data_IF_549179399383
#
_entry.id   IF_549179399383
#
_cell.length_a   1.000
_cell.length_b   1.000
_cell.length_c   1.000
_cell.angle_alpha   90.00
_cell.angle_beta   90.00
_cell.angle_gamma   90.00
#
_symmetry.space_group_name_H-M   'P 1'
#
loop_
_entity.id
_entity.type
_entity.pdbx_description
1 polymer ?
#
# COMPACT_ATOMS: atom_id res chain seq x y z
N UNK A 1 35.53 26.81 -46.92
CA UNK A 1 34.19 26.45 -46.04
C UNK A 1 34.40 25.39 -44.82
N UNK A 2 34.70 25.60 -43.74
CA UNK A 2 34.44 24.63 -43.09
C UNK A 2 33.31 24.47 -41.85
N UNK A 3 32.31 24.12 -41.68
CA UNK A 3 31.23 24.00 -40.97
C UNK A 3 32.13 23.14 -39.51
N UNK A 4 31.96 23.81 -38.60
CA UNK A 4 32.39 23.10 -37.36
C UNK A 4 31.32 22.95 -36.67
N UNK A 5 31.16 21.81 -36.66
CA UNK A 5 30.10 20.72 -35.44
C UNK A 5 30.76 21.16 -34.17
N UNK A 6 29.71 21.98 -33.27
CA UNK A 6 29.92 22.34 -31.50
C UNK A 6 29.35 21.38 -30.81
N UNK A 7 29.45 20.51 -30.74
CA UNK A 7 29.13 19.13 -29.84
C UNK A 7 29.06 20.06 -28.15
N UNK A 8 28.05 20.90 -28.24
CA UNK A 8 27.83 21.41 -27.17
C UNK A 8 27.74 20.10 -25.88
N UNK A 9 29.15 19.65 -24.71
CA UNK A 9 28.53 19.22 -23.67
C UNK A 9 27.47 19.48 -22.88
N UNK A 10 26.51 20.25 -23.22
CA UNK A 10 25.47 20.46 -22.09
C UNK A 10 24.98 19.70 -21.47
N UNK A 11 25.30 19.91 -20.02
CA UNK A 11 24.68 19.05 -19.16
C UNK A 11 23.06 19.34 -19.06
N UNK A 12 22.25 17.89 -19.39
CA UNK A 12 21.23 17.77 -19.38
C UNK A 12 20.21 17.76 -17.96
N UNK A 13 19.35 18.61 -18.23
CA UNK A 13 18.73 19.43 -17.38
C UNK A 13 17.84 17.50 -16.46
N UNK A 14 18.30 17.41 -14.98
CA UNK A 14 17.58 16.43 -14.50
C UNK A 14 16.52 16.36 -14.72
N UNK A 15 15.35 16.93 -14.23
CA UNK A 15 13.96 16.77 -14.90
C UNK A 15 13.46 16.59 -16.26
N UNK A 16 14.67 16.92 -17.03
CA UNK A 16 13.83 16.97 -18.64
C UNK A 16 14.38 15.32 -18.66
N UNK A 17 15.40 14.83 -17.66
CA UNK A 17 16.21 13.42 -18.29
C UNK A 17 15.39 12.34 -17.33
N UNK A 18 14.56 13.21 -15.88
CA UNK A 18 13.94 12.16 -15.52
C UNK A 18 12.35 12.15 -16.18
N UNK A 19 11.97 12.58 -16.90
CA UNK A 19 10.41 13.30 -17.93
C UNK A 19 11.31 12.29 -19.32
N UNK A 20 12.11 12.09 -20.28
CA UNK A 20 12.14 11.36 -21.35
C UNK A 20 12.66 9.28 -20.66
N UNK A 21 13.11 9.34 -19.11
CA UNK A 21 13.42 8.00 -18.44
C UNK A 21 11.51 7.91 -18.38
N UNK A 22 10.39 8.52 -18.30
CA UNK A 22 9.45 8.49 -18.08
C UNK A 22 9.03 7.92 -19.41
N UNK A 23 8.65 8.70 -20.38
CA UNK A 23 8.03 8.28 -21.50
C UNK A 23 8.64 6.86 -21.93
N UNK A 24 10.04 6.78 -21.84
CA UNK A 24 10.44 5.67 -22.40
C UNK A 24 10.16 4.03 -21.24
N UNK A 25 10.06 4.38 -19.50
CA UNK A 25 9.47 3.25 -19.24
C UNK A 25 7.51 2.98 -19.79
N UNK A 26 6.88 4.91 -20.20
CA UNK A 26 5.40 3.94 -20.45
C UNK A 26 5.55 3.32 -21.42
N UNK A 27 6.24 3.87 -23.09
CA UNK A 27 7.13 2.95 -23.91
C UNK A 27 6.92 1.72 -23.99
N UNK A 28 7.39 1.22 -22.94
CA UNK A 28 7.70 -0.04 -22.55
C UNK A 28 6.36 -0.88 -22.07
N UNK A 29 5.36 -0.19 -20.96
CA UNK A 29 4.70 -0.57 -20.92
C UNK A 29 3.47 -0.58 -21.64
N UNK A 30 3.43 0.38 -22.69
CA UNK A 30 2.82 -0.23 -23.90
C UNK A 30 2.90 -1.35 -24.83
N UNK A 31 3.56 -1.12 -25.28
CA UNK A 31 4.62 -2.24 -26.17
C UNK A 31 4.75 -4.26 -25.56
N UNK A 32 4.56 -4.19 -24.04
CA UNK A 32 4.48 -5.45 -23.49
C UNK A 32 3.47 -6.00 -23.38
N UNK A 33 3.14 -7.33 -23.81
CA UNK A 33 1.75 -7.91 -23.93
C UNK A 33 1.00 -7.52 -22.50
N UNK A 34 -0.10 -7.15 -22.75
CA UNK A 34 -0.83 -6.78 -21.86
C UNK A 34 -1.08 -8.34 -21.27
N UNK A 35 -1.80 -9.40 -21.74
CA UNK A 35 -1.77 -11.02 -21.34
C UNK A 35 -0.59 -11.18 -19.51
N UNK A 36 0.55 -10.64 -20.17
CA UNK A 36 1.39 -11.05 -18.70
C UNK A 36 1.02 -10.09 -17.51
N UNK A 37 0.53 -8.94 -17.79
CA UNK A 37 0.30 -7.64 -16.33
C UNK A 37 -1.59 -8.33 -16.64
N UNK A 38 -2.10 -8.48 -17.03
CA UNK A 38 -3.76 -9.13 -16.63
C UNK A 38 -4.42 -10.10 -16.59
N UNK A 39 -3.38 -11.23 -16.54
CA UNK A 39 -3.19 -12.63 -15.98
C UNK A 39 -3.37 -12.44 -14.57
N UNK A 40 -4.75 -12.38 -13.96
CA UNK A 40 -5.02 -12.72 -12.23
C UNK A 40 -3.81 -14.11 -11.72
N UNK A 41 -2.91 -13.77 -11.68
CA UNK A 41 -2.49 -15.37 -10.87
C UNK A 41 -3.03 -15.95 -9.83
N UNK A 42 -2.86 -17.25 -10.40
CA UNK A 42 -3.36 -18.13 -9.33
C UNK A 42 -3.27 -18.30 -7.72
N UNK A 43 -4.24 -17.91 -7.26
CA UNK A 43 -3.83 -17.51 -5.30
C UNK A 43 -2.42 -18.18 -4.56
N UNK A 44 -2.48 -19.84 -5.47
CA UNK A 44 -1.20 -20.56 -4.76
C UNK A 44 0.47 -20.35 -5.15
N UNK A 45 0.26 -19.27 -6.46
CA UNK A 45 1.08 -19.46 -7.19
C UNK A 45 1.80 -17.23 -6.44
N UNK A 46 0.47 -16.66 -5.62
CA UNK A 46 1.01 -15.67 -4.93
C UNK A 46 2.16 -15.83 -3.98
N UNK A 47 2.72 -14.57 -3.60
CA UNK A 47 3.58 -14.39 -2.35
C UNK A 47 2.86 -13.95 -1.36
N UNK A 48 3.20 -14.80 -0.14
CA UNK A 48 2.55 -14.53 1.12
C UNK A 48 1.75 -12.66 1.29
N UNK A 49 2.54 -12.03 1.01
CA UNK A 49 1.93 -10.00 1.43
C UNK A 49 1.04 -10.26 0.41
N UNK A 50 1.01 -10.52 -0.75
CA UNK A 50 0.10 -10.49 -1.55
C UNK A 50 -1.08 -11.33 -1.26
N UNK A 51 -1.14 -12.69 -1.30
CA UNK A 51 -2.21 -13.77 -0.50
C UNK A 51 -2.76 -12.64 0.72
N UNK A 52 -2.32 -11.92 1.65
CA UNK A 52 -2.42 -11.31 3.03
C UNK A 52 -3.31 -10.00 2.43
N UNK A 53 -2.81 -9.42 1.58
CA UNK A 53 -3.52 -8.01 1.00
C UNK A 53 -4.92 -8.92 0.51
N UNK A 54 -4.84 -9.23 -0.40
CA UNK A 54 -5.99 -9.81 -1.01
C UNK A 54 -7.11 -10.49 0.02
N UNK A 55 -6.56 -11.36 0.98
CA UNK A 55 -7.77 -11.69 2.02
C UNK A 55 -8.12 -10.41 3.02
N UNK A 56 -7.20 -9.32 3.16
CA UNK A 56 -7.54 -8.03 3.68
C UNK A 56 -8.45 -7.27 2.88
N UNK A 57 -8.19 -6.97 2.18
CA UNK A 57 -9.44 -6.11 0.93
C UNK A 57 -10.53 -6.93 0.51
N UNK A 58 -10.73 -8.03 0.52
CA UNK A 58 -11.78 -8.92 0.34
C UNK A 58 -12.26 -8.98 1.88
N UNK A 59 -12.20 -8.85 3.06
CA UNK A 59 -12.62 -8.78 4.38
C UNK A 59 -12.96 -7.53 4.30
N UNK A 60 -12.32 -6.52 4.22
CA UNK A 60 -12.68 -4.65 4.34
C UNK A 60 -14.07 -4.76 3.34
N UNK A 61 -14.13 -5.36 2.31
CA UNK A 61 -14.97 -5.01 1.37
C UNK A 61 -16.63 -5.74 1.93
N UNK A 62 -16.44 -6.90 2.52
CA UNK A 62 -17.54 -8.12 3.07
C UNK A 62 -17.35 -6.67 4.25
N UNK A 63 -16.98 -6.61 5.15
CA UNK A 63 -17.56 -5.68 6.27
C UNK A 63 -18.12 -4.42 6.22
N UNK A 64 -17.80 -3.52 4.99
CA UNK A 64 -18.31 -2.21 4.21
C UNK A 64 -19.48 -2.31 3.93
N UNK A 65 -19.77 -3.64 3.35
CA UNK A 65 -21.33 -4.46 2.83
C UNK A 65 -22.07 -4.63 4.03
N UNK A 66 -21.53 -5.61 5.19
CA UNK A 66 -22.34 -5.63 6.53
C UNK A 66 -22.70 -4.52 7.51
N UNK A 67 -21.99 -3.47 7.17
CA UNK A 67 -22.41 -1.74 8.14
C UNK A 67 -23.21 -0.84 6.79
N UNK A 68 -23.41 -0.91 5.76
CA UNK A 68 -24.19 -0.71 5.09
C UNK A 68 -25.60 -1.05 4.97
N UNK A 69 -25.88 -2.27 4.98
CA UNK A 69 -26.83 -3.26 5.23
C UNK A 69 -27.61 -3.21 6.43
N UNK A 70 -26.92 -3.38 7.78
CA UNK A 70 -26.73 -3.46 8.86
C UNK A 70 -28.60 -2.85 9.67
N UNK A 71 -28.13 -0.86 8.98
CA UNK A 71 -29.48 -0.07 9.05
C UNK A 71 -30.99 -0.62 8.43
N UNK A 72 -30.87 -1.02 7.33
CA UNK A 72 -31.62 -2.05 6.15
C UNK A 72 -32.82 -2.64 7.03
N UNK A 73 -31.94 -3.79 7.91
CA UNK A 73 -32.35 -5.15 8.01
C UNK A 73 -32.61 -5.35 9.59
N UNK A 74 -32.14 -4.62 10.05
CA UNK A 74 -32.03 -4.84 11.69
C UNK A 74 -32.53 -3.51 12.35
N UNK A 75 -33.87 -3.99 13.57
CA UNK A 75 -33.89 -2.25 14.67
C UNK A 75 -33.12 -2.14 14.86
N UNK A 76 -33.13 -0.39 14.68
CA UNK A 76 -31.71 0.36 15.24
C UNK A 76 -31.16 0.19 16.67
N UNK A 77 -32.26 -0.27 17.72
CA UNK A 77 -31.50 -0.98 19.03
C UNK A 77 -31.00 -2.53 18.97
N UNK A 78 -31.01 -3.10 18.09
CA UNK A 78 -29.99 -4.47 17.77
C UNK A 78 -28.25 -4.28 17.45
N UNK A 79 -27.64 -4.69 18.25
CA UNK A 79 -26.07 -4.51 18.63
C UNK A 79 -25.26 -5.27 17.31
N UNK A 80 -25.27 -5.02 15.99
CA UNK A 80 -24.93 -6.17 15.05
C UNK A 80 -23.37 -5.49 14.61
N UNK A 81 -22.55 -6.22 14.50
CA UNK A 81 -21.53 -6.22 14.71
C UNK A 81 -20.74 -7.29 13.88
N UNK A 82 -20.14 -7.41 12.69
CA UNK A 82 -19.23 -8.82 12.30
C UNK A 82 -18.06 -8.76 13.09
N UNK A 83 -17.84 -10.02 13.78
CA UNK A 83 -16.51 -10.33 14.59
C UNK A 83 -15.70 -10.92 13.73
N UNK A 84 -15.67 -11.53 12.99
CA UNK A 84 -15.03 -12.26 12.06
C UNK A 84 -15.21 -12.80 10.76
N UNK A 85 -14.60 -13.22 9.67
CA UNK A 85 -14.25 -13.90 8.42
C UNK A 85 -13.57 -15.17 8.63
N UNK A 86 -13.90 -16.27 7.88
CA UNK A 86 -12.53 -17.55 7.79
C UNK A 86 -12.80 -17.88 6.22
N UNK A 87 -11.77 -17.75 5.64
CA UNK A 87 -11.26 -18.11 4.36
C UNK A 87 -10.75 -19.33 4.21
N UNK A 88 -11.08 -20.35 3.34
CA UNK A 88 -10.27 -21.31 2.89
C UNK A 88 -9.63 -21.33 1.70
N UNK A 89 -8.62 -21.38 0.92
CA UNK A 89 -8.25 -20.78 -0.47
C UNK A 89 -6.78 -22.63 -0.60
N UNK A 90 -6.79 -22.89 -1.46
CA UNK A 90 -6.02 -24.37 -1.85
C UNK A 90 -6.00 -25.34 -0.30
N UNK A 91 -5.53 -25.38 0.62
CA UNK A 91 -5.13 -25.85 1.82
C UNK A 91 -4.69 -25.46 3.21
N UNK A 92 -4.95 -23.76 2.76
CA UNK A 92 -4.65 -22.94 3.89
C UNK A 92 -6.26 -22.24 4.50
N UNK A 93 -6.09 -22.08 5.84
CA UNK A 93 -7.31 -21.65 6.42
C UNK A 93 -6.80 -20.13 6.86
N UNK A 94 -7.67 -19.09 6.28
CA UNK A 94 -7.19 -17.27 6.81
C UNK A 94 -8.50 -17.12 7.77
N UNK A 95 -8.10 -16.40 8.63
CA UNK A 95 -9.07 -15.99 9.88
C UNK A 95 -8.59 -14.07 9.51
N UNK A 96 -9.50 -13.86 9.66
CA UNK A 96 -9.57 -11.98 9.97
C UNK A 96 -10.64 -12.32 11.03
N UNK A 97 -9.66 -11.26 12.07
CA UNK A 97 -10.88 -10.42 13.23
C UNK A 97 -11.55 -9.28 13.04
N UNK A 98 -11.84 -8.97 13.15
CA UNK A 98 -12.71 -7.95 13.29
C UNK A 98 -13.19 -7.47 14.97
N UNK A 99 -12.56 -5.86 15.41
CA UNK A 99 -12.57 -5.35 16.69
C UNK A 99 -11.57 -5.58 17.66
N UNK A 100 -11.31 -6.63 17.06
CA UNK A 100 -9.59 -7.05 18.31
C UNK A 100 -8.21 -5.96 17.34
N UNK A 101 -9.01 -4.90 17.50
CA UNK A 101 -7.12 -4.13 17.80
C UNK A 101 -6.62 -4.48 19.03
N UNK A 102 -5.55 -4.92 18.85
CA UNK A 102 -4.74 -5.25 19.49
C UNK A 102 -3.85 -4.05 19.84
N UNK A 103 -4.24 -3.35 21.12
CA UNK A 103 -3.70 -1.85 21.41
C UNK A 103 -2.27 -2.06 21.43
N UNK A 104 -1.63 -3.63 21.93
CA UNK A 104 0.03 -3.61 21.98
C UNK A 104 0.61 -2.90 20.31
N UNK A 105 0.07 -3.86 19.73
CA UNK A 105 0.37 -3.29 17.88
C UNK A 105 -0.11 -1.83 17.44
N UNK A 106 -0.98 -1.46 17.66
CA UNK A 106 -1.05 0.26 17.92
C UNK A 106 -0.18 1.30 18.75
N UNK A 107 0.15 0.87 19.61
CA UNK A 107 1.17 1.28 20.26
C UNK A 107 2.39 1.04 19.76
N UNK A 108 2.79 -0.30 19.59
CA UNK A 108 4.17 -0.41 18.76
C UNK A 108 4.33 0.12 16.95
N UNK A 109 3.37 0.56 16.53
CA UNK A 109 3.14 0.95 15.16
C UNK A 109 3.45 2.74 15.52
N UNK A 110 2.59 3.45 16.75
CA UNK A 110 3.07 4.63 16.85
C UNK A 110 4.31 4.89 17.46
N UNK A 111 5.12 3.61 18.07
CA UNK A 111 6.23 4.00 18.68
C UNK A 111 7.49 3.76 17.59
N UNK A 112 7.10 2.80 16.49
CA UNK A 112 8.04 2.44 15.61
C UNK A 112 8.17 3.93 14.79
N UNK A 113 6.89 4.54 14.60
CA UNK A 113 6.52 5.88 13.67
C UNK A 113 7.34 6.89 14.13
N UNK A 114 7.31 7.10 15.41
CA UNK A 114 8.44 8.12 16.44
C UNK A 114 9.43 8.10 16.13
N UNK A 115 9.79 6.58 16.61
CA UNK A 115 11.51 6.22 16.42
C UNK A 115 11.98 6.23 15.25
N UNK A 116 10.90 6.27 14.18
CA UNK A 116 11.77 7.15 12.85
C UNK A 116 11.63 7.84 12.35
N UNK A 117 10.98 8.78 12.98
CA UNK A 117 11.09 10.46 12.69
C UNK A 117 11.77 11.10 13.98
N UNK A 118 12.10 10.58 14.59
CA UNK A 118 13.25 10.69 15.25
C UNK A 118 14.33 10.66 15.62
N UNK A 119 14.79 9.99 14.51
CA UNK A 119 15.98 9.64 13.60
C UNK A 119 16.17 10.78 12.20
N UNK A 120 15.03 11.55 12.32
CA UNK A 120 15.64 13.04 11.95
C UNK A 120 15.16 13.99 13.22
N UNK A 121 16.56 14.08 13.88
CA UNK A 121 17.14 14.98 14.63
C UNK A 121 16.23 16.06 15.07
N UNK A 122 15.65 16.04 15.90
CA UNK A 122 15.74 16.58 17.44
C UNK A 122 17.04 17.36 17.86
N UNK A 123 16.69 18.78 18.21
CA UNK A 123 18.47 19.49 17.92
C UNK A 123 18.31 19.08 19.71
N UNK A 124 19.45 19.35 20.38
CA UNK A 124 19.51 19.00 21.45
C UNK A 124 18.85 19.94 22.54
N UNK A 125 19.31 21.70 21.73
CA UNK A 125 18.28 22.64 22.43
C UNK A 125 16.86 22.60 22.46
N UNK A 126 15.95 21.90 21.31
CA UNK A 126 14.89 21.59 21.48
C UNK A 126 14.37 20.78 22.51
N UNK A 127 15.02 19.72 22.94
CA UNK A 127 14.82 18.83 23.86
C UNK A 127 15.31 19.50 25.56
N UNK A 128 16.04 20.70 25.33
CA UNK A 128 16.44 21.60 26.55
C UNK A 128 15.12 22.52 27.22
N UNK A 129 14.69 22.76 26.21
CA UNK A 129 13.59 23.70 26.08
C UNK A 129 12.39 23.06 26.54
N UNK A 130 12.17 21.96 27.13
CA UNK A 130 10.93 21.01 27.37
C UNK A 130 10.98 21.09 28.90
N UNK A 131 12.45 21.45 29.57
CA UNK A 131 12.24 20.97 30.82
C UNK A 131 12.32 22.20 31.72
#
# INVERSE_FOLDING_TARGET
MKDQNTTNKGKISGPLLFGLKLLSIEKERKTRPLEINSRIRPFSELSYSTKRCKMLSLSQHILDIVEAEKENKFHPTDQIELIQIKFKTCNSLYEINFGQLDKMKEIKKIEAVVKSLDKGYISREAYRSLA
#
